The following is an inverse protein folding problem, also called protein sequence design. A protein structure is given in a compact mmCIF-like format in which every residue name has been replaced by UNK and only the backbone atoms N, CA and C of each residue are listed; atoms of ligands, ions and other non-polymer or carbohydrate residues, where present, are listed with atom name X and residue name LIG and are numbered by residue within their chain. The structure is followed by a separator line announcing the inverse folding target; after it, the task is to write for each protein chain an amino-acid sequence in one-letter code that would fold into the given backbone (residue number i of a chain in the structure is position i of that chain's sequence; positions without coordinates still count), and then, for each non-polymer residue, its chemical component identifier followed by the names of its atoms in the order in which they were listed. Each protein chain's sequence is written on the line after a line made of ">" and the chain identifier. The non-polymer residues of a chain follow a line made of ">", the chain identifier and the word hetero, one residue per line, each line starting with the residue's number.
data_IF_444119479022
#
_entry.id   IF_444119479022
#
_cell.length_a   1.000
_cell.length_b   1.000
_cell.length_c   1.000
_cell.angle_alpha   90.00
_cell.angle_beta   90.00
_cell.angle_gamma   90.00
#
_symmetry.space_group_name_H-M   'P 1'
#
loop_
_entity.id
_entity.type
_entity.pdbx_description
1 polymer ?
#
# COMPACT_ATOMS: atom_id res chain seq x y z
N UNK A 1 29.90 -1.27 3.45
CA UNK A 1 29.16 -2.42 3.07
C UNK A 1 28.94 -1.93 1.22
N UNK A 2 28.06 -1.11 1.31
CA UNK A 2 27.92 -0.67 -0.29
C UNK A 2 29.02 0.17 -0.65
N UNK A 3 29.75 0.68 -0.26
CA UNK A 3 31.20 1.01 -0.98
C UNK A 3 31.61 0.17 -1.24
N UNK A 4 32.01 -1.45 -1.04
CA UNK A 4 32.82 -2.26 -1.36
C UNK A 4 32.32 -3.13 -2.40
N UNK A 5 30.38 -3.25 -2.22
CA UNK A 5 30.23 -3.67 -3.45
C UNK A 5 30.23 -2.34 -4.74
N UNK A 6 30.33 -1.38 -4.54
CA UNK A 6 30.19 -0.25 -5.46
C UNK A 6 31.86 -0.84 -6.08
N UNK A 7 32.75 -0.91 -5.24
CA UNK A 7 33.82 -0.91 -5.85
C UNK A 7 34.11 -2.41 -6.66
N UNK A 8 33.64 -3.39 -6.57
CA UNK A 8 33.51 -4.39 -7.15
C UNK A 8 32.37 -4.37 -8.38
N UNK A 9 31.65 -3.09 -8.76
CA UNK A 9 30.86 -2.85 -9.98
C UNK A 9 29.26 -3.85 -9.69
N UNK A 10 29.23 -3.75 -8.31
CA UNK A 10 27.70 -3.97 -8.24
C UNK A 10 26.90 -2.64 -8.13
N UNK A 11 25.81 -3.09 -8.36
CA UNK A 11 24.82 -2.07 -8.15
C UNK A 11 23.66 -3.01 -6.83
N UNK A 12 23.15 -1.63 -6.21
CA UNK A 12 22.72 -1.78 -4.74
C UNK A 12 21.32 -1.27 -4.79
N UNK A 13 20.03 -2.46 -4.75
CA UNK A 13 19.08 -1.87 -5.05
C UNK A 13 18.51 -1.79 -3.27
N UNK A 14 17.38 -1.02 -3.24
CA UNK A 14 16.79 -1.54 -1.35
C UNK A 14 15.21 -1.73 -1.53
N UNK A 15 14.63 -2.78 -1.29
CA UNK A 15 13.76 -3.37 -1.04
C UNK A 15 12.69 -2.00 0.01
N UNK A 16 11.55 -1.57 -0.61
CA UNK A 16 10.83 -0.55 0.29
C UNK A 16 9.41 -0.93 0.11
N UNK A 17 8.44 -0.44 1.07
CA UNK A 17 7.26 -0.39 1.04
C UNK A 17 5.93 1.03 1.20
N UNK A 18 4.54 1.00 1.29
CA UNK A 18 3.90 2.67 1.62
C UNK A 18 3.69 2.62 3.01
N UNK A 19 3.87 1.50 3.82
CA UNK A 19 3.24 1.51 5.10
C UNK A 19 4.74 1.61 6.43
N UNK A 20 3.91 2.41 7.16
CA UNK A 20 4.29 3.10 8.24
C UNK A 20 3.39 2.04 9.02
N UNK A 21 4.82 1.56 10.47
CA UNK A 21 4.29 0.62 11.55
C UNK A 21 3.48 1.36 12.68
N UNK A 22 2.80 1.04 13.35
CA UNK A 22 2.10 1.72 14.53
C UNK A 22 3.56 1.91 15.61
N UNK A 23 4.40 0.96 15.35
CA UNK A 23 5.91 1.19 16.24
C UNK A 23 6.57 1.85 15.91
N UNK A 24 6.56 2.62 14.61
CA UNK A 24 7.60 3.75 14.16
C UNK A 24 7.21 4.95 14.54
N UNK A 25 8.32 5.91 15.15
CA UNK A 25 8.24 7.15 15.52
C UNK A 25 7.91 7.62 14.68
N UNK A 26 8.23 7.54 13.32
CA UNK A 26 7.61 8.02 12.18
C UNK A 26 5.78 8.27 11.83
N UNK A 27 4.99 7.18 12.68
CA UNK A 27 3.67 6.68 12.54
C UNK A 27 3.03 8.16 12.78
N UNK A 28 3.40 8.60 14.01
CA UNK A 28 2.42 10.12 14.87
C UNK A 28 2.97 11.03 14.03
N UNK A 29 4.23 11.28 13.31
CA UNK A 29 4.75 12.43 12.79
C UNK A 29 4.20 12.39 11.33
N UNK A 30 3.64 11.35 10.59
CA UNK A 30 3.05 11.36 9.38
C UNK A 30 1.51 10.78 9.65
N UNK A 31 1.10 10.50 10.57
CA UNK A 31 -0.49 10.84 10.97
C UNK A 31 -0.86 12.62 11.10
N UNK A 32 -0.09 12.97 12.24
CA UNK A 32 -0.39 14.56 12.59
C UNK A 32 0.00 14.99 11.46
N UNK A 33 0.51 15.07 10.20
CA UNK A 33 0.70 15.71 9.31
C UNK A 33 -0.09 15.63 8.22
N UNK A 34 -0.76 14.34 8.28
CA UNK A 34 -2.00 14.34 7.29
C UNK A 34 -1.77 13.25 6.44
N UNK A 35 -0.68 12.99 5.94
CA UNK A 35 0.19 12.04 5.27
C UNK A 35 -0.36 10.78 4.74
N UNK A 36 -0.79 10.26 5.96
CA UNK A 36 -1.20 8.83 6.06
C UNK A 36 -3.16 8.65 5.40
N UNK A 37 -3.63 7.88 4.84
CA UNK A 37 -4.72 7.30 4.35
C UNK A 37 -5.66 7.41 5.60
N UNK A 38 -6.69 8.33 6.10
CA UNK A 38 -7.44 8.18 7.17
C UNK A 38 -8.65 7.55 7.38
N UNK A 39 -9.28 7.30 8.14
CA UNK A 39 -10.44 6.60 8.43
C UNK A 39 -11.93 7.76 7.94
N UNK A 40 -12.97 7.19 7.23
CA UNK A 40 -14.12 8.15 6.92
C UNK A 40 -14.35 7.45 8.30
N UNK A 41 -14.99 8.58 9.24
CA UNK A 41 -15.46 8.10 10.30
C UNK A 41 -17.26 7.93 10.29
N UNK A 42 -18.03 8.57 9.15
CA UNK A 42 -19.45 9.22 8.34
C UNK A 42 -19.24 7.68 7.81
N UNK A 43 -18.80 7.61 7.05
CA UNK A 43 -18.87 6.29 6.26
C UNK A 43 -18.93 4.78 6.72
N UNK A 44 -17.92 5.13 7.86
CA UNK A 44 -18.15 3.46 8.67
C UNK A 44 -18.86 3.23 9.74
N UNK A 45 -19.65 4.90 10.24
CA UNK A 45 -20.94 4.86 11.08
C UNK A 45 -22.22 4.79 10.10
N UNK A 46 -22.06 4.64 9.05
CA UNK A 46 -23.28 4.79 7.94
C UNK A 46 -23.66 3.25 7.61
N UNK A 47 -22.45 2.57 7.09
CA UNK A 47 -22.29 1.45 6.25
C UNK A 47 -22.57 -0.09 7.46
N UNK A 48 -22.48 0.78 8.64
CA UNK A 48 -22.82 -0.67 9.61
C UNK A 48 -24.17 -1.14 9.63
N UNK A 49 -24.80 -0.97 9.16
CA UNK A 49 -26.28 -1.56 8.58
C UNK A 49 -26.65 -2.07 7.43
N UNK A 50 -25.61 -2.39 6.27
CA UNK A 50 -25.88 -2.86 5.24
C UNK A 50 -24.95 -4.38 4.75
N UNK A 51 -25.52 -5.78 4.92
CA UNK A 51 -25.10 -6.77 4.81
C UNK A 51 -23.83 -7.66 5.52
N UNK A 52 -23.95 -7.58 6.74
CA UNK A 52 -22.46 -8.65 7.11
C UNK A 52 -22.85 -10.30 7.17
N UNK A 53 -22.19 -10.79 6.46
CA UNK A 53 -21.60 -12.16 7.36
C UNK A 53 -22.13 -12.27 8.79
N UNK A 54 -22.46 -13.05 9.23
CA UNK A 54 -22.76 -13.39 10.97
C UNK A 54 -21.25 -13.29 11.31
N UNK A 55 -20.41 -13.80 11.05
CA UNK A 55 -19.17 -13.92 11.69
C UNK A 55 -18.23 -12.16 12.52
N UNK A 56 -18.43 -11.37 11.08
CA UNK A 56 -18.14 -9.99 11.48
C UNK A 56 -18.99 -9.45 12.63
N UNK A 57 -19.99 -9.50 12.45
CA UNK A 57 -21.24 -9.24 13.30
C UNK A 57 -20.81 -9.52 14.77
N UNK A 58 -20.27 -10.18 14.97
CA UNK A 58 -19.78 -11.16 16.59
C UNK A 58 -18.82 -10.71 16.82
N UNK A 59 -17.79 -10.71 16.33
CA UNK A 59 -16.75 -10.25 16.64
C UNK A 59 -17.00 -8.25 16.97
N UNK A 60 -17.45 -7.70 16.27
CA UNK A 60 -17.74 -6.50 16.68
C UNK A 60 -19.05 -6.23 17.99
N UNK A 61 -19.46 -6.79 17.95
CA UNK A 61 -20.23 -6.93 18.96
C UNK A 61 -19.52 -7.22 20.76
N UNK A 62 -18.71 -8.66 20.48
CA UNK A 62 -17.98 -8.40 21.38
C UNK A 62 -16.88 -7.58 21.44
N UNK A 63 -16.43 -6.62 20.50
CA UNK A 63 -15.13 -5.67 20.24
C UNK A 63 -16.06 -4.32 21.31
N UNK A 64 -17.51 -4.31 21.21
CA UNK A 64 -18.13 -3.07 21.66
C UNK A 64 -18.30 -3.45 23.30
N UNK A 65 -19.02 -4.39 23.24
CA UNK A 65 -19.68 -5.18 24.80
C UNK A 65 -18.65 -4.90 25.67
N UNK A 66 -17.22 -5.34 25.47
CA UNK A 66 -16.05 -5.19 25.79
C UNK A 66 -15.32 -4.19 26.64
N UNK A 67 -15.40 -4.06 27.91
CA UNK A 67 -15.18 -2.86 28.90
C UNK A 67 -14.06 -2.22 28.69
N UNK A 68 -12.83 -3.38 28.12
CA UNK A 68 -11.42 -2.64 27.92
C UNK A 68 -11.30 -1.70 26.60
N UNK A 69 -12.14 -2.59 25.73
CA UNK A 69 -12.22 -1.13 24.80
C UNK A 69 -13.75 -0.11 24.90
N UNK A 70 -14.20 -0.25 25.27
CA UNK A 70 -14.83 0.97 25.40
C UNK A 70 -14.44 2.45 26.20
N UNK A 71 -13.28 1.78 26.46
CA UNK A 71 -11.86 2.80 27.03
C UNK A 71 -11.17 3.45 25.35
N UNK A 72 -10.90 2.84 24.54
CA UNK A 72 -10.23 2.98 23.78
C UNK A 72 -11.37 3.86 22.24
N UNK A 73 -13.03 3.26 22.44
CA UNK A 73 -14.11 4.14 21.84
C UNK A 73 -14.10 5.24 22.25
N UNK A 74 -14.04 5.67 24.15
CA UNK A 74 -14.01 6.86 24.69
C UNK A 74 -13.29 7.86 23.81
N UNK A 75 -11.92 7.16 24.34
CA UNK A 75 -10.54 8.11 23.55
C UNK A 75 -10.58 8.39 22.44
N UNK A 76 -10.89 7.70 21.24
CA UNK A 76 -11.27 7.93 19.77
C UNK A 76 -12.45 9.20 19.84
N UNK A 77 -13.09 8.92 20.65
CA UNK A 77 -14.32 10.02 20.39
C UNK A 77 -13.76 11.96 21.58
N UNK A 78 -13.12 11.22 22.00
CA UNK A 78 -12.41 12.60 22.86
C UNK A 78 -11.60 12.85 21.78
N UNK A 79 -10.51 12.26 21.07
CA UNK A 79 -9.89 12.97 20.26
C UNK A 79 -10.60 13.51 19.21
N UNK A 80 -11.11 13.03 18.07
CA UNK A 80 -11.93 13.38 17.49
C UNK A 80 -13.02 14.45 17.89
N UNK A 81 -13.26 14.96 18.91
CA UNK A 81 -14.34 16.34 19.53
C UNK A 81 -13.40 17.01 20.12
N UNK A 82 -12.28 16.93 20.20
CA UNK A 82 -10.98 17.85 20.93
C UNK A 82 -10.19 19.05 19.79
N UNK A 83 -9.94 17.74 18.79
CA UNK A 83 -8.66 18.23 17.92
C UNK A 83 -9.05 17.97 16.41
N UNK A 84 -10.69 17.94 15.80
CA UNK A 84 -10.68 17.78 14.42
C UNK A 84 -10.03 16.87 13.21
N UNK A 85 -8.81 16.39 13.90
CA UNK A 85 -8.07 15.34 13.54
C UNK A 85 -9.38 13.87 13.09
N UNK A 86 -8.80 13.87 11.82
CA UNK A 86 -9.44 12.10 10.80
C UNK A 86 -8.60 11.10 11.51
N UNK A 87 -9.25 9.90 12.23
CA UNK A 87 -8.36 8.80 12.44
C UNK A 87 -7.48 8.56 11.50
N UNK A 88 -6.21 7.56 11.87
CA UNK A 88 -5.41 7.27 10.51
C UNK A 88 -6.10 5.51 10.39
N UNK A 89 -6.24 5.38 8.84
CA UNK A 89 -6.79 4.06 8.35
C UNK A 89 -5.48 2.99 8.66
N UNK A 90 -5.56 2.55 9.76
CA UNK A 90 -4.98 1.81 10.00
C UNK A 90 -5.20 0.31 9.63
N UNK A 91 -4.44 -0.69 9.08
CA UNK A 91 -4.72 -2.18 8.59
C UNK A 91 -3.58 -2.82 8.58
N UNK A 92 -4.04 -4.77 8.80
CA UNK A 92 -3.27 -5.33 9.14
C UNK A 92 -2.26 -5.55 7.78
N UNK A 93 -1.07 -5.17 7.86
CA UNK A 93 -0.24 -5.86 7.07
C UNK A 93 0.84 -6.99 7.35
N UNK A 94 1.46 -7.27 6.51
CA UNK A 94 2.81 -8.67 7.29
C UNK A 94 3.44 -8.52 8.02
N UNK A 95 3.84 -6.99 8.62
CA UNK A 95 4.71 -6.41 9.46
C UNK A 95 3.77 -6.05 11.02
N UNK A 96 2.46 -6.03 10.96
CA UNK A 96 1.42 -6.16 12.05
C UNK A 96 0.67 -4.97 11.53
N UNK A 97 0.18 -4.22 12.88
CA UNK A 97 -0.43 -2.69 12.26
C UNK A 97 0.17 -1.69 11.69
N UNK A 98 -0.23 -1.10 11.14
CA UNK A 98 0.14 0.02 9.83
C UNK A 98 -0.75 1.07 9.25
N UNK A 99 -0.41 2.31 9.23
CA UNK A 99 -0.82 2.86 8.01
C UNK A 99 -0.06 3.25 6.92
N UNK A 100 -0.87 3.03 5.62
CA UNK A 100 -0.44 3.25 4.33
C UNK A 100 -0.32 4.82 4.18
N UNK A 101 1.16 5.28 3.65
CA UNK A 101 0.99 6.69 3.04
C UNK A 101 -0.08 6.45 1.80
N UNK A 102 -0.67 8.07 1.78
CA UNK A 102 -1.77 8.61 0.84
C UNK A 102 -1.01 8.85 -0.49
N UNK A 103 -0.72 8.19 -1.45
CA UNK A 103 -0.01 8.84 -2.52
C UNK A 103 -0.93 9.41 -3.66
N UNK A 104 -2.50 9.80 -3.13
CA UNK A 104 -3.20 10.36 -3.68
C UNK A 104 -3.22 12.01 -2.98
N UNK A 105 -2.19 12.12 -1.94
CA UNK A 105 -1.73 13.72 -1.49
C UNK A 105 -0.62 13.48 -2.00
N UNK A 106 -0.10 15.38 -2.99
CA UNK A 106 0.95 15.58 -3.23
C UNK A 106 2.19 15.62 -2.38
N UNK A 107 1.70 16.42 -0.85
CA UNK A 107 2.89 15.93 -0.19
C UNK A 107 3.48 15.16 0.56
N UNK A 108 2.38 13.77 0.34
CA UNK A 108 2.80 12.47 0.85
C UNK A 108 3.78 11.87 -0.30
N UNK A 109 3.21 12.17 -1.57
CA UNK A 109 4.30 11.86 -2.95
C UNK A 109 5.72 12.51 -2.45
N UNK A 110 5.72 13.49 -2.16
CA UNK A 110 6.86 14.19 -2.31
C UNK A 110 7.87 13.80 -0.70
N UNK A 111 7.00 13.78 0.01
CA UNK A 111 8.22 13.12 1.28
C UNK A 111 8.41 12.13 1.00
N UNK A 112 7.52 10.78 0.42
CA UNK A 112 8.00 9.68 0.42
C UNK A 112 9.32 9.98 -0.61
N UNK A 113 9.05 10.66 -1.92
CA UNK A 113 10.13 10.58 -2.79
C UNK A 113 11.58 11.41 -1.96
N UNK A 114 11.60 12.44 -1.34
CA UNK A 114 12.73 13.17 -0.89
C UNK A 114 13.45 11.99 0.03
N UNK A 115 13.00 11.58 1.04
CA UNK A 115 13.27 10.08 1.87
C UNK A 115 13.81 9.24 0.81
N UNK A 116 13.36 8.80 -0.63
CA UNK A 116 14.25 8.04 -0.75
C UNK A 116 15.16 8.60 -1.90
N UNK A 117 15.21 9.79 -2.33
CA UNK A 117 15.95 10.53 -2.69
C UNK A 117 17.51 10.72 -1.98
N UNK A 118 17.69 10.99 -0.90
CA UNK A 118 18.06 10.92 0.91
C UNK A 118 18.96 9.84 1.13
N UNK A 119 18.15 8.67 0.45
CA UNK A 119 18.92 7.22 0.90
C UNK A 119 19.88 7.13 -0.34
N UNK A 120 19.42 7.64 -1.93
CA UNK A 120 20.13 7.23 -2.67
C UNK A 120 21.59 8.42 -2.50
N UNK A 121 21.69 9.45 -2.71
CA UNK A 121 22.35 10.57 -1.79
C UNK A 121 23.49 10.02 -0.89
N UNK A 122 22.88 9.55 0.16
CA UNK A 122 23.77 9.21 1.67
C UNK A 122 24.46 7.75 1.16
N UNK A 123 23.67 7.08 0.61
CA UNK A 123 24.24 5.78 0.49
C UNK A 123 24.63 5.06 -0.36
N UNK A 124 24.55 5.75 -1.66
CA UNK A 124 24.61 5.31 -3.14
C UNK A 124 24.16 4.27 -3.46
N UNK A 125 22.65 4.46 -3.08
CA UNK A 125 21.73 3.49 -3.62
C UNK A 125 21.46 3.58 -5.20
N UNK A 126 21.25 2.79 -6.18
CA UNK A 126 21.20 2.70 -7.56
C UNK A 126 19.68 2.68 -7.85
N UNK A 127 18.60 2.11 -7.23
CA UNK A 127 17.71 2.00 -7.40
C UNK A 127 16.98 1.33 -6.26
N UNK A 128 15.49 0.92 -6.50
CA UNK A 128 14.35 0.37 -5.15
C UNK A 128 13.50 -0.69 -6.27
N UNK A 129 13.15 -1.64 -4.86
CA UNK A 129 12.07 -2.31 -5.53
C UNK A 129 10.94 -2.40 -4.45
N UNK A 130 10.20 -1.78 -5.05
CA UNK A 130 8.65 -1.08 -4.77
C UNK A 130 7.83 -1.98 -4.27
N UNK A 131 7.52 -2.67 -3.00
CA UNK A 131 6.68 -3.72 -2.78
C UNK A 131 5.41 -2.81 -1.63
N UNK A 132 4.35 -4.17 -1.80
CA UNK A 132 3.06 -3.43 -1.94
C UNK A 132 2.36 -2.98 -3.00
N UNK A 133 1.26 -1.77 -2.39
CA UNK A 133 0.53 -1.25 -3.32
C UNK A 133 -0.53 -1.42 -3.59
N UNK A 134 -1.16 -2.69 -3.31
CA UNK A 134 -1.91 -3.17 -3.51
C UNK A 134 -3.17 -3.09 -3.13
N UNK A 135 -4.33 -2.90 -3.33
CA UNK A 135 -5.79 -2.08 -2.90
C UNK A 135 -6.19 -3.18 -2.04
N UNK A 136 -5.86 -4.56 -1.81
CA UNK A 136 -6.73 -5.53 -0.19
C UNK A 136 -5.28 -5.11 0.92
N UNK A 137 -4.50 -3.99 1.12
CA UNK A 137 -3.68 -3.73 2.28
C UNK A 137 -4.07 -2.29 2.35
N UNK A 138 -5.26 -1.90 2.12
CA UNK A 138 -5.84 -0.54 2.15
C UNK A 138 -6.76 -0.54 3.10
N UNK A 139 -6.81 0.18 4.10
CA UNK A 139 -8.33 0.47 5.35
C UNK A 139 -9.67 0.40 4.18
N UNK A 140 -10.32 -0.45 4.76
CA UNK A 140 -11.68 -0.89 4.50
C UNK A 140 -12.57 0.41 4.60
N UNK A 141 -12.36 1.18 5.29
CA UNK A 141 -13.10 2.84 4.85
C UNK A 141 -12.09 3.87 4.80
N UNK A 142 -11.43 3.62 3.70
CA UNK A 142 -9.98 4.52 4.09
C UNK A 142 -10.45 5.87 3.20
N UNK A 143 -10.61 7.03 4.17
CA UNK A 143 -10.77 8.38 3.59
C UNK A 143 -9.25 9.08 2.71
N UNK A 144 -9.16 8.51 1.28
CA UNK A 144 -7.80 8.98 0.62
C UNK A 144 -8.75 10.53 0.45
N UNK A 145 -6.96 11.48 0.26
CA UNK A 145 -7.06 13.34 -0.28
C UNK A 145 -7.96 13.10 -1.66
N UNK A 146 -7.99 12.25 -2.29
CA UNK A 146 -8.64 12.09 -3.47
C UNK A 146 -9.50 11.44 -3.85
N UNK A 147 -10.71 12.40 -3.61
CA UNK A 147 -12.48 11.88 -3.89
C UNK A 147 -12.71 10.60 -4.66
N UNK A 148 -11.34 10.82 -5.61
CA UNK A 148 -11.53 9.54 -6.74
C UNK A 148 -11.30 8.39 -6.36
N UNK A 149 -10.14 7.98 -5.29
CA UNK A 149 -9.73 7.16 -4.79
C UNK A 149 -10.76 6.05 -3.62
N UNK A 150 -11.84 6.98 -3.12
CA UNK A 150 -12.52 6.59 -2.06
C UNK A 150 -12.63 4.82 -2.70
N UNK A 151 -12.80 3.89 -1.68
CA UNK A 151 -13.81 2.80 -1.93
C UNK A 151 -15.03 2.82 -2.51
N UNK A 152 -15.28 2.08 -3.23
CA UNK A 152 -16.79 1.81 -4.06
C UNK A 152 -17.79 2.06 -3.16
N UNK A 153 -18.38 2.78 -2.88
CA UNK A 153 -20.12 2.59 -2.02
C UNK A 153 -21.10 1.63 -3.12
N UNK A 154 -21.80 1.15 -2.26
CA UNK A 154 -22.76 -0.10 -3.13
C UNK A 154 -23.71 0.79 -3.98
N UNK A 155 -23.32 2.32 -4.22
CA UNK A 155 -24.25 3.39 -4.93
C UNK A 155 -23.94 3.37 -6.36
N UNK A 156 -24.22 2.54 -7.72
CA UNK A 156 -23.76 3.00 -9.05
C UNK A 156 -23.67 4.08 -9.73
N UNK A 157 -24.48 5.17 -9.23
CA UNK A 157 -24.19 6.20 -9.57
C UNK A 157 -23.18 7.07 -9.34
N UNK A 158 -22.78 7.44 -8.06
CA UNK A 158 -21.52 7.75 -7.37
C UNK A 158 -20.04 7.97 -8.39
N UNK A 159 -19.31 9.05 -8.58
CA UNK A 159 -18.28 9.00 -9.62
C UNK A 159 -17.62 7.47 -9.73
N UNK A 160 -17.22 7.13 -10.59
CA UNK A 160 -16.26 5.88 -10.34
C UNK A 160 -14.88 6.09 -9.69
N UNK A 161 -15.03 6.10 -8.41
CA UNK A 161 -14.34 6.34 -7.53
C UNK A 161 -13.33 4.65 -7.36
N UNK A 162 -11.79 4.79 -7.66
CA UNK A 162 -11.37 3.59 -7.79
C UNK A 162 -9.83 3.54 -6.64
N UNK A 163 -9.99 2.52 -5.83
CA UNK A 163 -8.75 2.52 -4.92
C UNK A 163 -7.66 2.02 -5.51
N UNK A 164 -7.38 1.68 -6.73
CA UNK A 164 -6.89 1.65 -7.55
C UNK A 164 -5.78 3.05 -8.26
N UNK A 165 -6.48 3.94 -8.52
CA UNK A 165 -5.76 4.48 -8.18
C UNK A 165 -4.22 5.26 -7.17
N UNK A 166 -4.58 4.84 -6.01
CA UNK A 166 -3.34 5.06 -5.05
C UNK A 166 -2.14 3.62 -5.97
N UNK A 167 -2.69 2.87 -6.51
CA UNK A 167 -2.00 1.92 -7.11
C UNK A 167 -1.33 2.24 -7.95
N UNK A 168 -1.96 2.89 -8.92
CA UNK A 168 -1.36 4.24 -10.04
C UNK A 168 -0.07 5.18 -9.63
N UNK A 169 -0.71 5.74 -8.64
CA UNK A 169 0.18 6.67 -8.16
C UNK A 169 1.58 5.82 -7.40
N UNK A 170 1.63 5.51 -7.49
CA UNK A 170 2.49 4.29 -6.58
C UNK A 170 3.87 3.81 -7.52
N UNK A 171 3.16 3.24 -8.70
CA UNK A 171 3.84 2.94 -10.00
C UNK A 171 4.21 3.69 -10.11
N UNK A 172 3.64 5.15 -10.32
CA UNK A 172 4.21 6.69 -11.16
C UNK A 172 5.02 7.08 -10.97
N UNK A 173 5.08 7.02 -9.46
CA UNK A 173 5.94 7.46 -8.15
C UNK A 173 7.52 7.34 -8.48
N UNK A 174 7.74 5.07 -8.70
CA UNK A 174 8.72 4.08 -8.81
C UNK A 174 9.38 4.70 -10.06
N UNK A 175 8.43 5.12 -11.12
CA UNK A 175 8.98 5.61 -12.42
C UNK A 175 9.82 6.78 -12.44
N UNK A 176 9.57 7.68 -11.43
CA UNK A 176 9.85 9.01 -11.33
C UNK A 176 11.45 8.58 -10.48
N UNK A 177 11.41 7.81 -9.30
CA UNK A 177 12.38 7.96 -8.82
C UNK A 177 13.86 7.61 -9.57
N UNK A 178 13.09 7.00 -10.49
CA UNK A 178 15.05 6.17 -11.54
C UNK A 178 14.13 5.79 -12.78
N UNK A 179 14.60 7.49 -13.11
CA UNK A 179 13.89 7.69 -14.72
C UNK A 179 15.02 7.43 -15.85
N UNK A 180 16.45 7.22 -14.89
CA UNK A 180 17.26 7.23 -15.72
C UNK A 180 18.20 5.57 -16.42
N UNK A 181 18.28 5.72 -14.37
CA UNK A 181 18.73 3.76 -14.60
C UNK A 181 17.90 2.76 -15.22
N UNK A 182 16.59 3.05 -14.84
CA UNK A 182 15.39 2.16 -15.24
C UNK A 182 15.17 1.10 -14.24
N UNK A 183 15.97 0.69 -13.60
CA UNK A 183 16.15 -0.44 -12.58
C UNK A 183 14.84 -0.91 -12.01
N UNK A 184 14.18 -0.06 -11.32
CA UNK A 184 12.96 -0.12 -10.61
C UNK A 184 12.14 -1.29 -10.76
N UNK A 185 11.70 -1.98 -9.81
CA UNK A 185 10.68 -2.72 -9.56
C UNK A 185 9.08 -2.58 -8.95
N UNK A 186 8.29 -2.95 -9.49
CA UNK A 186 7.13 -2.87 -8.92
C UNK A 186 6.12 -4.22 -8.81
N UNK A 187 5.52 -4.43 -7.69
CA UNK A 187 4.76 -5.75 -7.49
C UNK A 187 3.15 -5.05 -7.78
N UNK A 188 2.50 -3.70 -8.30
CA UNK A 188 1.34 -3.57 -8.51
C UNK A 188 1.60 -2.29 -9.72
N UNK A 189 0.13 -2.84 -10.39
CA UNK A 189 0.02 -2.01 -11.70
C UNK A 189 -1.28 -1.82 -11.73
N UNK A 190 -1.85 -0.92 -12.43
CA UNK A 190 -3.21 -0.11 -12.33
C UNK A 190 -3.02 0.57 -13.76
N UNK A 191 -3.44 0.38 -15.17
CA UNK A 191 -3.52 1.26 -16.34
C UNK A 191 -1.70 2.00 -16.37
N UNK A 192 -0.53 1.20 -16.08
CA UNK A 192 0.20 2.03 -16.56
C UNK A 192 1.40 0.98 -17.01
N UNK A 193 1.12 0.57 -18.23
CA UNK A 193 1.49 -0.06 -19.63
C UNK A 193 2.76 0.60 -19.70
N UNK A 194 2.69 2.00 -20.05
CA UNK A 194 3.38 2.52 -20.74
C UNK A 194 4.62 3.10 -19.74
N UNK A 195 5.02 2.73 -18.58
CA UNK A 195 6.04 2.80 -17.57
C UNK A 195 7.15 1.91 -17.63
N UNK A 196 8.13 1.95 -18.14
CA UNK A 196 9.36 1.60 -18.58
C UNK A 196 10.00 1.06 -17.24
N UNK A 197 9.19 -0.02 -16.48
CA UNK A 197 9.43 -0.42 -14.91
C UNK A 197 9.63 -1.91 -15.12
N UNK A 198 10.27 -2.64 -14.32
CA UNK A 198 9.61 -3.84 -14.46
C UNK A 198 8.46 -4.67 -13.38
N UNK A 199 7.27 -4.84 -14.10
CA UNK A 199 6.59 -5.40 -12.59
C UNK A 199 6.70 -6.96 -12.22
N UNK A 200 6.82 -6.93 -11.36
CA UNK A 200 7.00 -8.01 -10.86
C UNK A 200 5.73 -8.70 -10.56
N UNK A 201 5.34 -10.21 -10.47
CA UNK A 201 4.15 -11.14 -10.33
C UNK A 201 4.56 -11.15 -8.74
N UNK A 202 3.37 -11.87 -8.29
CA UNK A 202 3.35 -12.25 -6.87
C UNK A 202 4.05 -13.53 -6.76
N UNK A 203 4.52 -13.41 -5.67
CA UNK A 203 5.50 -14.46 -5.06
C UNK A 203 4.87 -15.89 -5.15
N UNK A 204 5.50 -16.84 -6.03
CA UNK A 204 5.28 -18.02 -5.86
C UNK A 204 5.25 -18.80 -4.79
N UNK A 205 4.58 -19.90 -4.50
CA UNK A 205 4.81 -20.97 -3.88
C UNK A 205 5.69 -21.44 -4.14
N UNK A 206 6.37 -22.85 -3.10
CA UNK A 206 7.36 -24.02 -3.68
C UNK A 206 6.38 -25.04 -3.96
N UNK A 207 5.67 -24.68 -4.75
CA UNK A 207 4.92 -26.51 -5.41
C UNK A 207 5.26 -26.01 -6.83
N UNK A 208 4.61 -27.11 -7.00
CA UNK A 208 4.26 -27.16 -8.59
C UNK A 208 2.59 -27.48 -9.26
N UNK A 209 1.95 -27.20 -8.11
CA UNK A 209 0.62 -26.69 -8.58
C UNK A 209 0.23 -25.34 -9.48
N UNK A 210 -1.01 -25.29 -9.89
CA UNK A 210 -1.65 -24.22 -10.90
C UNK A 210 -2.23 -23.28 -9.71
N UNK A 211 -2.16 -23.23 -8.15
CA UNK A 211 -2.55 -22.71 -7.22
C UNK A 211 -1.20 -22.00 -6.68
N UNK A 212 -1.12 -20.95 -7.24
CA UNK A 212 0.06 -20.14 -6.83
C UNK A 212 1.74 -20.75 -7.17
N UNK A 213 1.60 -21.98 -7.30
CA UNK A 213 2.70 -22.60 -7.40
C UNK A 213 2.94 -22.53 -9.06
N UNK A 214 4.57 -23.00 -9.44
CA UNK A 214 4.93 -23.14 -10.70
C UNK A 214 4.43 -22.98 -11.75
N UNK A 215 3.59 -23.70 -12.41
CA UNK A 215 2.61 -23.98 -13.01
C UNK A 215 1.80 -22.93 -13.04
N UNK A 216 1.71 -22.10 -12.62
CA UNK A 216 0.79 -20.12 -12.62
C UNK A 216 1.75 -19.38 -13.21
N UNK A 217 3.11 -19.63 -13.20
CA UNK A 217 4.08 -19.04 -13.53
C UNK A 217 3.83 -18.58 -15.25
N UNK A 218 3.40 -18.94 -15.99
CA UNK A 218 3.47 -18.75 -17.29
C UNK A 218 2.06 -18.44 -17.72
N UNK A 219 1.24 -19.26 -17.14
CA UNK A 219 -0.44 -18.17 -17.15
C UNK A 219 -0.35 -16.78 -17.24
N UNK A 220 -0.12 -16.56 -15.80
CA UNK A 220 0.31 -14.91 -15.39
C UNK A 220 0.97 -14.34 -16.33
N UNK A 221 2.56 -14.93 -16.45
CA UNK A 221 3.21 -13.63 -17.52
C UNK A 221 2.63 -13.37 -18.54
N UNK A 222 2.06 -14.44 -19.27
CA UNK A 222 1.33 -14.07 -20.23
C UNK A 222 0.26 -13.61 -20.44
N UNK A 223 -0.76 -13.55 -19.56
CA UNK A 223 -1.68 -12.49 -18.55
C UNK A 223 -1.49 -11.13 -18.81
N UNK A 224 -0.37 -10.90 -18.14
CA UNK A 224 0.58 -9.35 -17.98
C UNK A 224 0.81 -9.26 -19.33
N UNK A 225 1.91 -10.44 -20.23
CA UNK A 225 1.97 -9.61 -21.05
C UNK A 225 0.73 -9.49 -22.34
N UNK A 226 -0.46 -10.00 -22.29
CA UNK A 226 -1.80 -9.76 -23.02
C UNK A 226 -2.10 -8.42 -22.77
N UNK A 227 -2.13 -7.91 -21.61
CA UNK A 227 -2.57 -6.66 -20.93
C UNK A 227 -1.68 -5.63 -21.09
N UNK A 228 -0.63 -5.70 -21.77
CA UNK A 228 0.59 -4.88 -22.75
C UNK A 228 1.93 -3.96 -21.48
N UNK A 229 1.98 -4.96 -20.51
CA UNK A 229 3.01 -5.18 -19.47
C UNK A 229 4.19 -5.91 -20.25
N UNK A 230 5.53 -5.05 -21.13
CA UNK A 230 6.52 -5.77 -21.41
C UNK A 230 7.46 -6.81 -20.50
N UNK A 231 7.73 -5.70 -19.23
CA UNK A 231 9.13 -6.00 -18.91
C UNK A 231 8.14 -6.94 -17.02
N UNK A 232 7.88 -8.13 -17.59
CA UNK A 232 7.49 -8.94 -16.68
C UNK A 232 8.87 -9.49 -15.84
N UNK A 233 8.68 -9.55 -14.30
CA UNK A 233 9.57 -10.26 -13.50
C UNK A 233 8.52 -11.49 -12.48
N UNK A 234 9.15 -12.62 -12.65
CA UNK A 234 8.79 -13.47 -11.75
C UNK A 234 9.57 -13.60 -10.81
N UNK A 235 8.56 -13.40 -9.65
CA UNK A 235 9.56 -13.49 -8.15
C UNK A 235 9.97 -14.64 -8.02
N UNK A 236 10.84 -15.07 -7.21
CA UNK A 236 11.51 -15.99 -6.36
C UNK A 236 10.54 -17.18 -5.65
N UNK A 237 10.90 -18.18 -6.04
CA UNK A 237 10.19 -18.96 -5.44
C UNK A 237 9.90 -18.65 -3.63
N UNK A 238 9.47 -18.91 -3.44
CA UNK A 238 9.50 -18.47 -1.70
C UNK A 238 9.31 -19.82 -0.76
N UNK A 239 9.89 -20.08 -0.12
CA UNK A 239 10.12 -20.94 0.93
C UNK A 239 8.98 -20.94 2.09
N UNK A 240 7.57 -21.06 1.65
CA UNK A 240 6.60 -21.12 2.88
C UNK A 240 6.91 -22.11 3.66
#
# INVERSE_FOLDING_TARGET
>A
MISKLKQLNFRVTLWIHPFISCKSSLFIDYWRRGLLINMNILSSLLDLTIERSAFLQIVFDDFISNPKCQHFINLIKRIHERFFFTLPGISLWWNGLGGSLDFTKESAQEEYTKSLQNLQKLYDIDSFKFDAGEVNWLPAFGAFANPSCQQMTTDKTALVTTPALHSYLYSQLAHRIDATNRLVEVRVGYRTQTLPIFVRIIDKDSNWSYVNGLRSLLPSVFNLSLLGYPFILPDMVSFV
#
